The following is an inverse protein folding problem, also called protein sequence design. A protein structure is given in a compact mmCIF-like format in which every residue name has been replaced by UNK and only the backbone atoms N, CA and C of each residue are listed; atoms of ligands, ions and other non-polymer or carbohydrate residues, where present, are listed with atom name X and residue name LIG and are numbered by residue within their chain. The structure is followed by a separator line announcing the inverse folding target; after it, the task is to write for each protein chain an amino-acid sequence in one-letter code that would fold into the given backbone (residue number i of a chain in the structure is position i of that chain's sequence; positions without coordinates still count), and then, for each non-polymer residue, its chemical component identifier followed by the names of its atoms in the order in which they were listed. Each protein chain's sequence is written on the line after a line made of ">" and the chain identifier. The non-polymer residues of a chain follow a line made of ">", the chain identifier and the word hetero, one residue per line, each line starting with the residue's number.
data_IF_766743850222
#
_entry.id   IF_766743850222
#
_cell.length_a   1.000
_cell.length_b   1.000
_cell.length_c   1.000
_cell.angle_alpha   90.00
_cell.angle_beta   90.00
_cell.angle_gamma   90.00
#
_symmetry.space_group_name_H-M   'P 1'
#
loop_
_entity.id
_entity.type
_entity.pdbx_description
1 polymer ?
#
# COMPACT_ATOMS: atom_id res chain seq x y z
N UNK A 1 -12.00 16.02 16.73
CA UNK A 1 -10.68 16.06 15.94
C UNK A 1 -9.63 15.53 16.61
N UNK A 2 -9.16 13.87 16.32
CA UNK A 2 -8.53 12.78 17.09
C UNK A 2 -7.09 13.13 16.16
N UNK A 3 -6.22 13.72 16.76
CA UNK A 3 -4.74 13.88 16.42
C UNK A 3 -4.23 11.51 16.65
N UNK A 4 -4.58 11.01 15.73
CA UNK A 4 -4.10 9.90 15.81
C UNK A 4 -2.49 10.06 15.11
N UNK A 5 -2.47 11.13 14.39
CA UNK A 5 -0.92 10.97 13.59
C UNK A 5 -0.03 11.52 14.52
N UNK A 6 -0.07 12.32 15.41
CA UNK A 6 1.52 12.79 16.43
C UNK A 6 1.76 11.85 17.35
N UNK A 7 0.60 10.98 17.94
CA UNK A 7 0.72 9.62 18.94
C UNK A 7 0.42 8.42 18.69
N UNK A 8 0.75 7.70 18.02
CA UNK A 8 1.05 5.99 17.90
C UNK A 8 0.25 6.04 19.32
N UNK A 9 -0.77 4.80 19.40
CA UNK A 9 -1.20 4.27 21.01
C UNK A 9 0.05 3.77 21.27
N UNK A 10 0.91 4.03 22.22
CA UNK A 10 2.32 3.79 22.89
C UNK A 10 2.20 4.30 24.26
N UNK A 11 1.10 3.89 25.14
CA UNK A 11 1.83 4.51 26.41
C UNK A 11 2.67 3.32 26.61
N UNK A 12 3.96 4.12 27.34
CA UNK A 12 5.35 3.05 27.96
C UNK A 12 4.66 2.08 28.77
N UNK A 13 4.83 0.67 28.04
CA UNK A 13 3.95 0.00 29.05
C UNK A 13 5.55 -0.61 29.99
N UNK A 14 6.67 -0.03 29.38
CA UNK A 14 7.36 -0.38 30.75
C UNK A 14 8.44 1.10 30.94
N UNK A 15 8.80 1.51 32.11
CA UNK A 15 9.69 2.76 32.29
C UNK A 15 10.63 3.23 31.51
N UNK A 16 11.06 2.20 30.88
CA UNK A 16 12.47 2.42 29.49
C UNK A 16 11.62 2.78 28.03
N UNK A 17 10.56 2.88 27.79
CA UNK A 17 9.45 3.04 26.57
C UNK A 17 10.06 1.99 25.03
N UNK A 18 9.69 0.64 25.75
CA UNK A 18 10.10 -0.32 24.94
C UNK A 18 8.86 0.05 24.05
N UNK A 19 9.34 -0.78 22.67
CA UNK A 19 7.76 -1.01 21.62
C UNK A 19 7.03 -2.21 22.38
N UNK A 20 6.08 -2.16 21.75
CA UNK A 20 4.76 -3.53 22.67
C UNK A 20 5.55 -4.37 21.73
N UNK A 21 5.54 -5.56 22.21
CA UNK A 21 5.78 -6.80 22.09
C UNK A 21 4.63 -8.03 21.39
N UNK A 22 4.17 -6.92 20.56
CA UNK A 22 2.99 -8.06 19.80
C UNK A 22 3.87 -8.57 18.24
N UNK A 23 3.12 -9.59 17.77
CA UNK A 23 3.49 -9.97 16.31
C UNK A 23 3.13 -9.42 15.63
N UNK A 24 3.90 -8.31 14.80
CA UNK A 24 3.71 -7.86 13.27
C UNK A 24 3.44 -8.16 12.47
N UNK A 25 2.81 -8.01 11.65
CA UNK A 25 2.65 -7.80 10.45
C UNK A 25 4.01 -7.69 9.19
N UNK A 26 4.19 -8.43 8.41
CA UNK A 26 5.05 -8.36 7.42
C UNK A 26 4.61 -7.76 6.07
N UNK A 27 3.11 -7.82 6.16
CA UNK A 27 2.40 -7.36 4.63
C UNK A 27 1.32 -6.30 5.40
N UNK A 28 1.39 -5.55 5.35
CA UNK A 28 0.13 -4.64 5.49
C UNK A 28 -0.72 -3.81 4.16
N UNK A 29 -1.86 -2.89 4.26
CA UNK A 29 -2.22 -2.56 3.35
C UNK A 29 -3.53 -1.80 3.28
N UNK A 30 -4.36 -1.49 2.59
CA UNK A 30 -5.67 -1.06 2.22
C UNK A 30 -6.57 -2.17 2.16
N UNK A 31 -7.81 -2.72 2.82
CA UNK A 31 -8.88 -3.22 2.41
C UNK A 31 -9.86 -2.33 2.30
N UNK A 32 -10.71 -2.48 1.35
CA UNK A 32 -12.07 -1.71 1.33
C UNK A 32 -13.18 -2.55 1.08
N UNK A 33 -14.43 -2.88 1.78
CA UNK A 33 -15.45 -3.32 1.36
C UNK A 33 -16.42 -2.49 1.68
N UNK A 34 -17.88 -3.11 0.55
CA UNK A 34 -19.05 -2.81 0.19
C UNK A 34 -20.10 -2.64 1.48
N UNK A 35 -21.14 -2.39 1.54
CA UNK A 35 -22.20 -2.59 2.70
C UNK A 35 -22.97 -3.76 2.90
N UNK A 36 -22.02 -4.76 1.93
CA UNK A 36 -22.54 -6.00 2.22
C UNK A 36 -20.98 -7.11 2.67
N UNK A 37 -20.01 -6.50 2.76
CA UNK A 37 -19.08 -6.88 3.02
C UNK A 37 -17.74 -7.57 1.92
N UNK A 38 -18.53 -7.11 0.42
CA UNK A 38 -17.58 -7.53 -0.30
C UNK A 38 -16.65 -6.78 -0.80
N UNK A 39 -15.35 -7.45 -1.11
CA UNK A 39 -14.16 -6.38 -1.34
C UNK A 39 -14.47 -5.71 -2.72
N UNK A 40 -14.06 -4.29 -2.36
CA UNK A 40 -14.11 -3.52 -3.59
C UNK A 40 -12.93 -2.73 -3.76
N UNK A 41 -12.08 -2.55 -2.81
CA UNK A 41 -10.49 -2.14 -3.54
C UNK A 41 -9.62 -3.33 -2.01
N UNK A 42 -8.61 -3.59 -2.70
CA UNK A 42 -7.15 -4.28 -1.70
C UNK A 42 -6.14 -4.08 -2.30
N UNK A 43 -5.04 -3.06 -1.73
CA UNK A 43 -3.78 -2.74 -1.46
C UNK A 43 -3.10 -3.68 -0.32
N UNK A 44 -1.94 -4.47 -1.10
CA UNK A 44 -1.43 -5.06 0.02
C UNK A 44 0.55 -4.20 -0.64
N UNK A 45 1.39 -4.16 0.74
CA UNK A 45 2.44 -3.69 0.36
C UNK A 45 3.46 -4.42 1.74
N UNK A 46 4.51 -4.99 1.61
CA UNK A 46 5.02 -5.86 0.10
C UNK A 46 3.96 -6.35 -0.38
N UNK A 47 4.40 -6.05 -1.69
CA UNK A 47 3.24 -7.11 -2.68
C UNK A 47 3.82 -8.52 -2.57
N UNK A 48 5.62 -8.59 -2.86
CA UNK A 48 5.55 -10.25 -2.90
C UNK A 48 6.35 -10.78 -1.19
N UNK A 49 5.74 -11.48 -0.69
CA UNK A 49 6.58 -11.92 1.26
C UNK A 49 6.53 -13.37 1.01
N UNK A 50 7.27 -13.62 1.42
CA UNK A 50 7.17 -15.01 2.29
C UNK A 50 6.51 -15.34 3.35
N UNK A 51 5.81 -16.53 3.36
CA UNK A 51 4.44 -16.92 4.09
C UNK A 51 5.06 -17.78 5.64
N UNK A 52 6.46 -17.80 5.40
CA UNK A 52 7.00 -18.95 6.45
C UNK A 52 8.80 -19.14 5.97
N UNK A 53 9.52 -20.08 7.01
CA UNK A 53 10.83 -19.84 6.45
C UNK A 53 11.56 -21.06 5.82
N UNK A 54 10.27 -22.04 5.97
CA UNK A 54 10.11 -23.07 4.95
C UNK A 54 10.53 -23.09 3.32
N UNK A 55 9.65 -21.94 2.98
CA UNK A 55 9.55 -21.26 1.78
C UNK A 55 11.11 -20.62 1.24
N UNK A 56 11.40 -20.59 1.71
CA UNK A 56 13.01 -19.37 1.91
C UNK A 56 13.67 -20.61 0.75
N UNK A 57 14.39 -19.97 -0.43
CA UNK A 57 15.62 -20.80 -0.81
C UNK A 57 16.62 -20.73 -0.34
N UNK A 58 17.40 -21.59 0.12
CA UNK A 58 18.44 -21.92 1.14
C UNK A 58 19.63 -21.02 0.66
N UNK A 59 19.90 -21.27 -0.22
CA UNK A 59 20.65 -20.06 -1.45
C UNK A 59 20.50 -18.50 -0.64
N UNK A 60 19.55 -17.91 -0.73
CA UNK A 60 18.97 -16.54 0.00
C UNK A 60 19.34 -16.61 1.50
N UNK A 61 18.86 -17.50 2.00
CA UNK A 61 19.13 -17.29 3.56
C UNK A 61 20.93 -17.63 3.58
N UNK A 62 21.74 -18.57 3.13
CA UNK A 62 22.76 -18.70 3.70
C UNK A 62 23.25 -17.28 3.12
N UNK A 63 22.83 -16.60 1.88
CA UNK A 63 23.68 -15.18 1.26
C UNK A 63 23.28 -14.18 2.76
N UNK A 64 21.87 -14.44 3.03
CA UNK A 64 21.33 -13.19 4.18
C UNK A 64 22.71 -13.44 5.68
N UNK A 65 22.44 -15.05 6.12
CA UNK A 65 23.41 -15.44 6.97
C UNK A 65 24.64 -14.59 6.99
N UNK A 66 24.94 -14.76 6.02
CA UNK A 66 26.98 -14.50 5.45
C UNK A 66 27.25 -12.66 5.59
N UNK A 67 26.09 -12.22 5.22
CA UNK A 67 26.15 -10.59 5.05
C UNK A 67 26.00 -10.25 6.51
N UNK A 68 24.90 -10.40 7.09
CA UNK A 68 24.02 -9.87 8.70
C UNK A 68 24.72 -10.54 9.69
N UNK A 69 24.46 -11.83 10.23
CA UNK A 69 25.07 -13.15 10.84
C UNK A 69 24.57 -14.16 10.77
N UNK A 70 26.20 -15.05 10.98
CA UNK A 70 26.27 -16.60 10.49
C UNK A 70 25.71 -17.18 11.91
N UNK A 71 25.73 -16.53 12.78
CA UNK A 71 25.33 -17.64 14.14
C UNK A 71 23.61 -17.28 14.46
N UNK A 72 22.94 -16.85 13.42
CA UNK A 72 21.88 -16.60 13.52
C UNK A 72 20.83 -17.92 13.86
N UNK A 73 20.77 -18.76 13.44
CA UNK A 73 20.09 -19.96 12.82
C UNK A 73 20.71 -21.12 13.92
N UNK A 74 22.20 -20.84 14.59
CA UNK A 74 22.82 -22.16 15.37
C UNK A 74 21.81 -22.93 16.42
N UNK A 75 21.41 -23.87 15.81
CA UNK A 75 20.95 -25.43 17.00
C UNK A 75 21.20 -25.39 18.28
N UNK A 76 22.40 -25.43 18.41
CA UNK A 76 23.44 -25.42 19.43
C UNK A 76 23.23 -24.85 20.69
N UNK A 77 22.74 -23.54 20.75
CA UNK A 77 22.31 -22.51 21.55
C UNK A 77 20.82 -21.78 21.43
N UNK A 78 19.62 -23.31 21.74
CA UNK A 78 17.98 -22.25 21.26
C UNK A 78 18.14 -21.13 22.23
N UNK A 79 18.29 -21.12 22.97
CA UNK A 79 18.37 -20.06 24.17
C UNK A 79 19.09 -18.40 23.82
N UNK A 80 19.57 -18.53 22.72
CA UNK A 80 20.37 -17.32 22.13
C UNK A 80 19.39 -16.23 22.19
N UNK A 81 19.80 -15.26 22.91
CA UNK A 81 19.08 -13.83 22.81
C UNK A 81 19.52 -12.80 20.84
N UNK A 82 18.94 -13.08 20.07
CA UNK A 82 19.14 -12.25 18.37
C UNK A 82 19.21 -10.86 18.15
N UNK A 83 18.72 -10.52 19.18
CA UNK A 83 19.17 -9.15 19.46
C UNK A 83 20.64 -8.49 19.71
N UNK A 84 21.46 -9.63 20.47
CA UNK A 84 23.07 -9.51 20.78
C UNK A 84 23.46 -10.22 19.46
N UNK A 85 24.79 -10.02 18.94
CA UNK A 85 25.22 -10.52 18.05
C UNK A 85 26.95 -11.22 19.38
N UNK A 86 26.54 -12.45 19.64
CA UNK A 86 27.34 -13.08 20.62
C UNK A 86 28.97 -13.35 20.18
N UNK A 87 29.29 -13.35 18.66
CA UNK A 87 30.66 -13.68 18.19
C UNK A 87 31.16 -12.41 18.13
N UNK A 88 30.66 -11.33 17.30
CA UNK A 88 31.75 -9.92 17.89
C UNK A 88 31.14 -9.60 18.95
N UNK A 89 30.29 -9.76 20.10
CA UNK A 89 30.83 -9.13 21.22
C UNK A 89 31.69 -9.56 21.89
N UNK A 90 32.31 -11.02 22.03
CA UNK A 90 33.43 -11.90 21.97
C UNK A 90 34.56 -11.35 21.39
N UNK A 91 34.78 -11.01 20.56
CA UNK A 91 35.39 -11.04 19.45
C UNK A 91 35.70 -9.14 20.20
N UNK A 92 35.01 -8.67 20.40
CA UNK A 92 35.00 -6.96 20.74
C UNK A 92 35.48 -7.03 22.48
N UNK A 93 35.51 -8.15 23.26
CA UNK A 93 35.81 -8.24 24.17
C UNK A 93 37.20 -8.80 24.54
N UNK A 94 37.69 -9.53 23.39
CA UNK A 94 39.02 -10.01 23.07
C UNK A 94 39.56 -8.79 22.45
N UNK A 95 39.84 -7.79 21.52
CA UNK A 95 40.24 -7.13 21.08
C UNK A 95 40.09 -5.84 22.21
N UNK A 96 39.02 -5.42 23.20
CA UNK A 96 39.16 -4.45 24.12
C UNK A 96 40.39 -4.93 24.78
N UNK A 97 40.88 -5.97 25.15
CA UNK A 97 42.01 -6.77 26.26
C UNK A 97 43.53 -5.99 25.51
N UNK A 98 43.43 -6.09 24.06
CA UNK A 98 44.34 -5.48 23.20
C UNK A 98 44.52 -4.13 23.03
N UNK A 99 43.09 -3.68 22.90
CA UNK A 99 42.72 -2.14 22.40
C UNK A 99 43.04 -0.87 23.49
N UNK A 100 43.95 -0.98 24.50
CA UNK A 100 45.18 0.13 25.40
C UNK A 100 45.46 1.53 24.26
N UNK A 101 45.85 0.93 23.01
CA UNK A 101 46.54 2.13 21.99
C UNK A 101 45.62 2.50 21.13
N UNK A 102 44.71 2.48 20.41
CA UNK A 102 44.16 3.79 19.69
C UNK A 102 42.56 4.36 20.06
N UNK A 103 42.56 5.77 20.13
CA UNK A 103 41.20 6.24 20.74
C UNK A 103 41.10 6.94 18.72
N UNK A 104 39.75 5.71 18.37
CA UNK A 104 39.13 6.58 17.22
C UNK A 104 38.40 5.37 16.62
N UNK A 105 37.82 4.41 16.77
CA UNK A 105 37.38 3.16 16.53
C UNK A 105 35.83 3.28 16.76
N UNK A 106 35.25 4.44 15.45
CA UNK A 106 33.85 4.10 15.50
C UNK A 106 33.20 2.90 15.01
N UNK A 107 32.11 1.78 15.50
CA UNK A 107 32.39 0.50 15.16
C UNK A 107 30.36 1.27 14.04
N UNK A 108 30.97 1.10 12.65
CA UNK A 108 30.42 1.00 11.81
C UNK A 108 29.55 -0.15 11.60
N UNK A 109 28.26 -0.56 11.33
CA UNK A 109 27.15 -1.36 10.91
C UNK A 109 27.26 -2.82 12.01
N UNK A 110 27.22 -2.66 12.84
CA UNK A 110 26.67 -3.88 14.23
C UNK A 110 25.77 -4.09 14.64
N UNK A 111 24.83 -4.20 13.96
CA UNK A 111 23.41 -3.96 14.28
C UNK A 111 23.04 -5.62 13.82
N UNK A 112 22.06 -5.84 14.70
CA UNK A 112 21.54 -7.67 14.74
C UNK A 112 20.31 -7.76 13.35
N UNK A 113 19.89 -8.54 12.79
CA UNK A 113 19.03 -8.67 11.94
C UNK A 113 18.05 -7.89 12.94
N UNK A 114 17.53 -8.49 13.93
CA UNK A 114 16.41 -8.42 15.30
C UNK A 114 16.82 -6.72 15.19
N UNK A 115 17.61 -6.57 15.57
CA UNK A 115 18.16 -4.27 16.07
C UNK A 115 17.39 -3.61 14.95
N UNK A 116 17.98 -4.50 13.44
CA UNK A 116 17.39 -3.51 12.25
C UNK A 116 16.04 -3.35 11.71
N UNK A 117 15.36 -4.83 12.15
CA UNK A 117 13.81 -4.58 11.76
C UNK A 117 13.43 -3.97 13.10
N UNK A 118 13.55 -3.66 14.20
CA UNK A 118 12.82 -2.52 15.35
C UNK A 118 13.47 -1.34 14.45
N UNK A 119 14.56 -1.24 13.59
CA UNK A 119 14.58 0.78 13.11
C UNK A 119 13.94 0.67 12.24
N UNK A 120 13.58 -0.23 11.41
CA UNK A 120 13.08 -0.06 10.16
C UNK A 120 11.19 0.21 10.28
N UNK A 121 11.08 -0.45 11.49
CA UNK A 121 9.39 -0.78 12.22
C UNK A 121 9.12 1.01 12.90
N UNK A 122 9.78 1.23 13.95
CA UNK A 122 9.93 1.64 14.77
C UNK A 122 10.51 3.42 15.51
N UNK A 123 11.94 3.35 14.23
CA UNK A 123 12.95 4.71 14.44
C UNK A 123 12.09 5.99 13.42
N UNK A 124 11.99 6.97 13.58
CA UNK A 124 12.09 8.24 12.43
C UNK A 124 12.63 7.81 11.36
N UNK A 125 12.27 8.15 10.29
CA UNK A 125 12.73 7.58 8.86
C UNK A 125 13.83 6.44 9.14
N UNK A 126 13.53 5.59 10.08
CA UNK A 126 14.85 4.11 9.78
C UNK A 126 16.14 4.51 10.47
N UNK A 127 15.92 5.75 10.94
CA UNK A 127 17.51 5.96 11.16
C UNK A 127 18.01 6.04 12.93
N UNK A 128 18.61 5.74 13.65
CA UNK A 128 18.99 5.25 15.44
C UNK A 128 19.34 6.86 15.41
N UNK A 129 19.28 7.98 15.53
CA UNK A 129 19.42 9.47 16.08
C UNK A 129 19.99 9.14 17.08
N UNK A 130 20.79 8.59 18.26
CA UNK A 130 21.28 8.53 19.93
C UNK A 130 21.27 6.94 20.10
N UNK A 131 22.79 6.58 20.93
CA UNK A 131 22.41 5.66 21.57
C UNK A 131 21.83 4.93 22.53
N UNK A 132 20.83 5.97 23.00
CA UNK A 132 19.58 5.47 23.99
C UNK A 132 18.53 4.74 23.31
N UNK A 133 18.54 5.52 21.37
CA UNK A 133 17.40 4.61 20.64
C UNK A 133 17.82 3.11 20.26
N UNK A 134 19.66 3.02 20.26
CA UNK A 134 20.08 1.80 19.89
C UNK A 134 20.21 0.70 21.33
N UNK A 135 19.84 1.07 22.08
CA UNK A 135 19.60 0.36 23.14
C UNK A 135 18.07 -0.06 23.46
N UNK A 136 17.08 0.93 23.42
CA UNK A 136 15.62 0.68 23.39
C UNK A 136 14.96 -0.23 21.76
N UNK A 137 16.36 0.03 20.80
CA UNK A 137 15.64 -1.57 19.95
C UNK A 137 16.67 -2.65 20.26
N UNK A 138 17.57 -2.68 21.05
CA UNK A 138 18.13 -3.91 21.45
C UNK A 138 17.24 -4.89 22.39
N UNK A 139 16.54 -3.54 23.66
CA UNK A 139 15.66 -4.24 24.90
C UNK A 139 14.53 -4.64 23.81
N UNK A 140 14.20 -3.84 23.21
CA UNK A 140 12.42 -4.04 22.19
C UNK A 140 12.75 -5.21 21.42
N UNK A 141 13.44 -5.83 20.71
CA UNK A 141 13.75 -7.06 19.88
C UNK A 141 14.13 -8.38 21.10
N UNK A 142 15.37 -7.75 22.34
CA UNK A 142 14.81 -8.97 23.34
C UNK A 142 13.84 -9.56 23.51
N UNK A 143 12.80 -8.63 24.27
CA UNK A 143 11.66 -8.63 24.85
C UNK A 143 10.54 -9.33 23.76
N UNK A 144 11.07 -9.25 22.76
CA UNK A 144 9.72 -9.61 21.01
C UNK A 144 10.41 -11.34 21.12
N UNK A 145 11.96 -11.27 21.16
CA UNK A 145 12.30 -12.90 21.01
C UNK A 145 11.89 -13.83 22.14
N UNK A 146 11.98 -12.96 22.83
CA UNK A 146 11.40 -14.50 24.23
C UNK A 146 9.78 -13.99 24.73
N UNK A 147 9.49 -13.68 24.30
CA UNK A 147 7.78 -13.23 24.14
C UNK A 147 7.11 -14.64 24.18
N UNK A 148 7.63 -15.55 23.61
CA UNK A 148 6.85 -17.08 23.49
C UNK A 148 7.84 -18.24 24.54
N UNK A 149 8.27 -17.94 25.58
CA UNK A 149 9.31 -18.62 25.92
C UNK A 149 10.79 -18.62 25.81
N UNK A 150 11.85 -18.80 26.56
CA UNK A 150 13.17 -18.88 26.43
C UNK A 150 13.83 -19.87 25.28
N UNK A 151 13.20 -20.29 24.62
CA UNK A 151 13.53 -20.66 23.12
C UNK A 151 13.23 -19.91 22.54
N UNK A 152 14.60 -19.22 21.57
CA UNK A 152 13.91 -18.07 20.47
C UNK A 152 14.54 -19.06 19.07
N UNK A 153 14.50 -20.20 18.60
CA UNK A 153 14.52 -21.01 17.67
C UNK A 153 13.29 -20.79 16.59
N UNK A 154 12.52 -20.72 16.89
CA UNK A 154 11.39 -20.18 16.03
C UNK A 154 11.00 -18.69 15.79
N UNK A 155 11.61 -18.05 16.37
CA UNK A 155 11.74 -16.28 16.42
C UNK A 155 12.98 -16.03 15.45
N UNK A 156 14.03 -16.70 15.64
CA UNK A 156 15.37 -16.60 14.86
C UNK A 156 15.01 -16.85 13.20
N UNK A 157 14.46 -18.06 13.40
CA UNK A 157 13.66 -18.52 11.74
C UNK A 157 12.84 -17.57 11.33
N UNK A 158 11.56 -16.71 12.06
CA UNK A 158 11.20 -15.79 11.92
C UNK A 158 11.55 -14.62 11.40
N UNK A 159 12.81 -13.89 12.40
CA UNK A 159 13.24 -12.85 11.56
C UNK A 159 14.06 -13.07 10.51
N UNK A 160 14.41 -13.84 9.86
CA UNK A 160 15.38 -13.81 8.35
C UNK A 160 13.99 -14.31 7.53
N UNK A 161 12.29 -14.25 7.33
CA UNK A 161 11.51 -14.10 6.89
C UNK A 161 11.34 -12.55 6.94
N UNK A 162 11.50 -12.03 8.14
CA UNK A 162 10.77 -10.79 7.96
C UNK A 162 11.44 -9.72 7.61
N UNK A 163 12.81 -9.73 7.36
CA UNK A 163 13.80 -9.27 6.91
C UNK A 163 13.44 -9.70 5.81
N UNK A 164 13.92 -10.60 5.09
CA UNK A 164 13.74 -10.57 3.67
C UNK A 164 12.96 -10.21 3.10
N UNK A 165 11.49 -9.73 3.71
CA UNK A 165 9.96 -9.45 3.40
C UNK A 165 10.10 -7.68 3.48
N UNK A 166 10.54 -7.01 4.25
CA UNK A 166 10.40 -5.93 4.94
C UNK A 166 11.71 -4.89 4.99
N UNK A 167 12.93 -5.62 4.36
CA UNK A 167 14.14 -4.85 3.99
C UNK A 167 13.79 -3.85 2.86
N UNK A 168 14.08 -2.48 3.15
CA UNK A 168 14.07 -1.16 2.77
C UNK A 168 15.12 -1.21 1.44
N UNK A 169 14.30 -1.10 -0.09
CA UNK A 169 15.28 -1.28 -0.82
C UNK A 169 14.97 -0.10 -1.99
N UNK A 170 15.41 0.81 -1.09
CA UNK A 170 15.23 2.70 -1.73
C UNK A 170 13.76 2.40 -2.34
N UNK A 171 13.60 4.06 -3.10
CA UNK A 171 12.55 4.31 -4.12
C UNK A 171 12.82 4.55 -5.78
N UNK A 172 12.08 3.96 -6.69
CA UNK A 172 12.55 3.80 -7.94
C UNK A 172 11.00 4.97 -8.69
N UNK A 173 11.88 5.42 -9.55
CA UNK A 173 10.72 6.27 -10.21
C UNK A 173 9.92 5.25 -11.33
N UNK A 174 8.10 5.75 -11.09
CA UNK A 174 7.33 4.66 -11.59
C UNK A 174 7.07 3.09 -11.17
N UNK A 175 7.95 3.30 -9.74
CA UNK A 175 7.57 1.70 -8.79
C UNK A 175 7.07 2.19 -7.59
N UNK A 176 7.83 3.78 -7.02
CA UNK A 176 7.56 3.91 -5.87
C UNK A 176 8.41 3.40 -4.77
N UNK A 177 7.87 3.49 -3.46
CA UNK A 177 8.89 2.76 -2.40
C UNK A 177 9.27 1.07 -2.49
N UNK A 178 10.29 0.38 -2.35
CA UNK A 178 10.64 -0.82 -2.97
C UNK A 178 10.97 -1.47 -1.17
N UNK A 179 10.19 -2.43 -0.43
CA UNK A 179 10.48 -2.98 0.35
C UNK A 179 10.51 -4.84 0.02
N UNK A 180 11.41 -5.27 0.77
CA UNK A 180 11.53 -6.84 0.37
C UNK A 180 12.11 -6.96 -0.74
N UNK A 181 12.55 -8.15 -0.70
CA UNK A 181 13.59 -8.90 -1.54
C UNK A 181 12.83 -8.96 -3.18
N UNK A 182 11.54 -9.36 -2.46
CA UNK A 182 10.34 -9.96 -4.05
C UNK A 182 10.05 -8.66 -4.41
N UNK A 183 9.77 -7.44 -3.89
CA UNK A 183 9.37 -6.43 -4.36
C UNK A 183 11.12 -5.93 -5.42
N UNK A 184 12.01 -5.75 -4.59
CA UNK A 184 13.63 -5.35 -5.05
C UNK A 184 13.75 -6.26 -6.42
N UNK A 185 13.55 -7.47 -6.72
CA UNK A 185 14.26 -8.35 -7.47
C UNK A 185 13.13 -7.84 -9.10
N UNK A 186 11.67 -7.58 -8.86
CA UNK A 186 10.63 -7.32 -9.21
C UNK A 186 10.83 -5.72 -10.01
N UNK A 187 11.49 -5.07 -8.85
CA UNK A 187 11.58 -3.60 -9.37
C UNK A 187 12.62 -3.36 -10.00
N UNK A 188 14.28 -4.30 -9.19
CA UNK A 188 15.43 -3.28 -10.28
C UNK A 188 15.73 -4.22 -10.70
N UNK A 189 15.48 -5.61 -11.08
CA UNK A 189 15.65 -6.35 -12.09
C UNK A 189 14.71 -7.23 -12.79
N UNK A 190 13.70 -6.58 -12.69
CA UNK A 190 12.48 -7.37 -13.61
C UNK A 190 12.09 -8.60 -13.42
N UNK A 191 12.96 -9.20 -12.38
CA UNK A 191 12.54 -10.80 -12.30
C UNK A 191 11.08 -11.23 -11.15
N UNK A 192 10.42 -11.63 -11.91
CA UNK A 192 9.25 -12.03 -11.40
C UNK A 192 10.03 -13.24 -9.18
N UNK A 193 8.70 -12.73 -9.05
CA UNK A 193 9.17 -13.76 -7.61
C UNK A 193 9.29 -15.35 -7.76
N UNK A 194 8.24 -15.67 -8.53
CA UNK A 194 8.33 -17.12 -8.52
C UNK A 194 9.17 -17.62 -9.19
N UNK A 195 9.64 -16.86 -10.41
CA UNK A 195 11.29 -17.33 -10.85
C UNK A 195 12.31 -17.08 -9.86
N UNK A 196 12.52 -16.24 -9.39
CA UNK A 196 13.74 -16.09 -8.24
C UNK A 196 13.38 -17.41 -7.62
N UNK A 197 12.00 -17.60 -7.29
CA UNK A 197 12.19 -18.34 -6.01
C UNK A 197 12.56 -20.14 -6.35
N UNK A 198 12.10 -20.80 -8.10
CA UNK A 198 12.07 -21.47 -8.32
C UNK A 198 13.99 -21.90 -8.69
N UNK A 199 14.32 -20.61 -9.38
CA UNK A 199 15.73 -21.26 -9.51
C UNK A 199 16.84 -20.52 -8.46
N UNK A 200 16.01 -20.30 -7.41
CA UNK A 200 17.21 -20.56 -6.43
C UNK A 200 16.96 -21.79 -5.07
N UNK A 201 15.54 -22.66 -5.36
CA UNK A 201 15.12 -23.33 -4.44
C UNK A 201 15.66 -24.30 -4.81
N UNK A 202 16.02 -24.89 -6.42
CA UNK A 202 16.81 -25.93 -6.92
C UNK A 202 18.08 -26.49 -6.85
N UNK A 203 18.26 -27.69 -6.89
CA UNK A 203 19.31 -28.18 -6.38
C UNK A 203 19.84 -28.70 -7.80
N UNK A 204 19.20 -28.42 -8.76
CA UNK A 204 19.44 -28.56 -10.16
C UNK A 204 18.74 -27.86 -10.76
N UNK A 205 19.10 -26.38 -10.87
CA UNK A 205 18.64 -25.33 -11.73
C UNK A 205 18.91 -25.46 -13.08
N UNK A 206 17.89 -25.03 -13.63
CA UNK A 206 17.82 -25.26 -15.45
C UNK A 206 19.59 -24.62 -16.26
N UNK A 207 20.59 -24.11 -15.25
CA UNK A 207 21.38 -23.35 -15.50
C UNK A 207 21.84 -23.80 -14.38
N UNK A 208 23.50 -23.50 -13.92
CA UNK A 208 24.59 -22.79 -13.41
C UNK A 208 24.22 -20.89 -13.55
N UNK A 209 24.56 -21.10 -14.74
CA UNK A 209 24.75 -19.27 -15.17
C UNK A 209 23.41 -18.79 -14.70
N UNK A 210 22.23 -19.20 -14.67
CA UNK A 210 21.04 -18.59 -14.47
C UNK A 210 20.42 -18.50 -13.09
N UNK A 211 21.08 -19.80 -11.80
CA UNK A 211 21.39 -19.70 -11.19
C UNK A 211 22.32 -18.61 -10.47
N UNK A 212 23.50 -18.65 -10.93
CA UNK A 212 24.61 -17.55 -10.61
C UNK A 212 23.71 -16.20 -10.20
N UNK A 213 23.03 -15.76 -12.22
CA UNK A 213 22.74 -14.39 -12.42
C UNK A 213 21.99 -14.05 -10.78
N UNK A 214 20.29 -15.15 -10.92
CA UNK A 214 19.37 -14.53 -9.79
C UNK A 214 20.47 -14.37 -8.69
N UNK A 215 21.21 -15.30 -8.34
CA UNK A 215 21.57 -15.39 -7.07
C UNK A 215 22.43 -13.76 -6.72
N UNK A 216 23.36 -13.57 -7.94
CA UNK A 216 24.28 -12.09 -7.44
C UNK A 216 23.07 -10.75 -7.64
N UNK A 217 22.48 -10.76 -7.82
CA UNK A 217 20.95 -10.18 -8.11
C UNK A 217 20.51 -9.85 -6.60
N UNK A 218 20.11 -10.89 -6.22
CA UNK A 218 19.53 -11.10 -4.97
C UNK A 218 20.55 -10.82 -3.65
N UNK A 219 21.64 -11.10 -4.01
CA UNK A 219 22.83 -10.63 -2.96
C UNK A 219 23.28 -9.55 -2.76
N UNK A 220 23.44 -8.74 -4.08
CA UNK A 220 23.47 -7.52 -4.28
C UNK A 220 22.36 -6.43 -3.38
N UNK A 221 21.15 -6.78 -3.55
CA UNK A 221 19.95 -6.42 -2.83
C UNK A 221 20.02 -6.15 -1.58
N UNK A 222 20.20 -7.45 -1.28
CA UNK A 222 20.83 -7.63 0.62
C UNK A 222 21.46 -6.95 0.90
N UNK A 223 22.76 -6.71 0.19
CA UNK A 223 24.23 -5.48 0.52
C UNK A 223 23.82 -4.60 0.50
N UNK A 224 23.02 -4.15 -0.40
CA UNK A 224 22.19 -2.46 -0.68
C UNK A 224 21.99 -2.00 0.38
N UNK A 225 21.39 -2.95 1.28
CA UNK A 225 20.67 -2.49 2.55
C UNK A 225 21.19 -1.19 3.25
N UNK A 226 23.16 -1.19 3.60
CA UNK A 226 23.57 -0.51 4.29
C UNK A 226 23.30 1.36 3.60
N UNK A 227 23.11 1.18 2.49
CA UNK A 227 22.73 2.80 1.81
C UNK A 227 21.99 2.48 0.57
N UNK A 228 20.88 1.93 0.41
CA UNK A 228 19.93 1.52 -0.55
C UNK A 228 20.03 2.13 -1.84
N UNK A 229 19.10 3.82 -1.35
CA UNK A 229 19.45 4.64 -2.51
C UNK A 229 21.00 5.11 -3.09
N UNK A 230 22.24 5.14 -1.79
CA UNK A 230 23.46 5.11 -3.16
C UNK A 230 23.81 3.86 -3.41
N UNK A 231 23.65 3.04 -3.48
CA UNK A 231 24.09 1.63 -4.18
C UNK A 231 22.67 1.77 -6.00
N UNK A 232 21.88 1.48 -5.27
CA UNK A 232 20.74 1.10 -6.06
C UNK A 232 20.27 2.28 -7.02
N UNK A 233 20.50 3.48 -6.30
CA UNK A 233 20.09 4.74 -7.51
C UNK A 233 21.89 5.77 -7.98
N UNK A 234 22.41 4.80 -7.44
CA UNK A 234 24.23 5.80 -7.76
C UNK A 234 24.74 4.60 -9.11
N UNK A 235 25.95 4.39 -8.66
CA UNK A 235 26.53 3.87 -9.61
C UNK A 235 26.75 2.08 -9.46
N UNK A 236 25.76 1.49 -9.98
CA UNK A 236 25.42 -0.36 -10.60
C UNK A 236 26.79 -0.99 -10.04
N UNK A 237 28.65 -0.68 -11.32
CA UNK A 237 29.22 -0.95 -10.82
C UNK A 237 30.01 -1.08 -9.49
N UNK A 238 29.41 -0.33 -8.82
CA UNK A 238 30.36 -0.11 -6.77
C UNK A 238 29.24 -1.03 -6.30
N UNK A 239 27.95 -1.59 -6.61
CA UNK A 239 27.30 -2.27 -6.15
C UNK A 239 27.74 -3.90 -6.63
N UNK A 240 28.24 -3.86 -7.58
CA UNK A 240 28.71 -5.25 -8.35
C UNK A 240 30.54 -5.34 -7.58
N UNK A 241 31.48 -4.60 -7.55
CA UNK A 241 32.52 -5.18 -7.28
C UNK A 241 32.40 -5.38 -5.76
N UNK A 242 31.49 -4.91 -5.01
CA UNK A 242 31.09 -5.27 -3.39
C UNK A 242 30.82 -6.42 -3.40
N UNK A 243 29.26 -6.62 -4.43
CA UNK A 243 28.92 -8.26 -4.05
C UNK A 243 29.73 -9.65 -5.05
N UNK A 244 30.88 -8.88 -5.57
CA UNK A 244 31.89 -9.69 -6.17
C UNK A 244 32.89 -10.33 -5.33
N UNK A 245 33.11 -9.47 -4.16
CA UNK A 245 34.19 -9.68 -2.90
C UNK A 245 33.23 -10.73 -1.60
N UNK A 246 31.91 -10.63 -1.51
CA UNK A 246 31.62 -11.15 -0.78
C UNK A 246 31.13 -12.78 -1.49
N UNK A 247 30.50 -12.10 -2.63
CA UNK A 247 30.71 -13.77 -3.44
C UNK A 247 32.37 -14.67 -3.03
N UNK A 248 33.06 -14.54 -3.88
CA UNK A 248 34.48 -14.91 -3.18
C UNK A 248 34.35 -15.23 -1.97
N UNK A 249 34.19 -14.38 -0.92
CA UNK A 249 34.34 -14.69 0.74
C UNK A 249 33.51 -15.87 0.75
N UNK A 250 32.41 -16.37 0.31
CA UNK A 250 31.48 -17.11 0.26
C UNK A 250 32.15 -18.28 -0.37
N UNK A 251 32.56 -18.83 -1.36
CA UNK A 251 32.99 -19.78 -1.67
C UNK A 251 34.21 -20.32 -1.29
N UNK A 252 35.40 -19.29 -0.45
CA UNK A 252 36.23 -19.71 0.10
C UNK A 252 35.70 -20.15 1.43
N UNK A 253 34.75 -19.73 2.16
CA UNK A 253 34.09 -20.08 3.65
C UNK A 253 33.22 -21.40 2.77
N UNK A 254 33.35 -22.00 1.53
CA UNK A 254 32.12 -23.11 1.30
C UNK A 254 31.26 -22.98 1.63
N UNK A 255 30.52 -21.95 1.25
CA UNK A 255 29.01 -21.59 1.82
C UNK A 255 28.41 -21.52 0.09
N UNK A 256 28.65 -21.34 -0.61
CA UNK A 256 28.62 -21.53 -2.22
C UNK A 256 29.43 -22.56 -2.97
N UNK A 257 29.31 -22.99 -4.07
CA UNK A 257 29.86 -24.04 -4.74
C UNK A 257 31.09 -22.75 -5.68
N UNK A 258 32.53 -23.10 -6.15
CA UNK A 258 33.22 -22.69 -6.45
C UNK A 258 32.57 -22.16 -7.99
N UNK A 259 31.93 -23.35 -8.68
CA UNK A 259 31.49 -23.21 -10.10
C UNK A 259 30.15 -22.20 -10.04
N UNK A 260 29.53 -21.92 -9.25
CA UNK A 260 28.30 -21.00 -8.85
C UNK A 260 28.89 -19.42 -8.52
N UNK A 261 30.56 -19.37 -8.22
CA UNK A 261 30.76 -18.42 -7.86
C UNK A 261 31.84 -18.02 -9.07
N UNK A 262 32.51 -18.81 -9.70
CA UNK A 262 32.84 -18.33 -10.76
C UNK A 262 31.84 -17.45 -12.06
N UNK A 263 30.81 -18.83 -12.07
CA UNK A 263 29.71 -17.87 -13.30
C UNK A 263 28.97 -16.61 -13.11
N UNK A 264 29.34 -16.42 -11.32
CA UNK A 264 28.25 -15.32 -11.00
C UNK A 264 28.90 -13.79 -11.39
N UNK A 265 30.75 -14.32 -10.80
CA UNK A 265 31.15 -13.39 -11.51
C UNK A 265 31.63 -12.64 -12.97
N UNK A 266 31.01 -13.33 -13.44
CA UNK A 266 30.75 -13.81 -15.01
C UNK A 266 29.68 -12.59 -15.54
N UNK A 267 28.48 -12.76 -14.69
CA UNK A 267 27.29 -11.72 -14.68
C UNK A 267 27.63 -9.91 -14.05
N UNK A 268 26.95 -9.14 -15.14
CA UNK A 268 26.69 -7.83 -14.97
C UNK A 268 25.77 -7.26 -14.13
N UNK A 269 25.36 -6.59 -13.27
CA UNK A 269 24.45 -5.86 -12.46
C UNK A 269 23.69 -5.08 -13.39
N UNK A 270 22.27 -5.11 -13.74
CA UNK A 270 22.14 -4.22 -14.59
C UNK A 270 20.27 -4.13 -14.02
N UNK A 271 20.23 -2.44 -14.20
CA UNK A 271 18.77 -2.29 -13.81
C UNK A 271 17.86 -2.49 -15.11
N UNK A 272 16.60 -3.10 -14.75
CA UNK A 272 15.60 -3.07 -15.21
C UNK A 272 15.76 -1.66 -16.31
N UNK A 273 14.91 -1.73 -17.32
CA UNK A 273 14.91 -0.37 -17.83
C UNK A 273 13.25 -0.05 -18.17
N UNK A 274 12.25 -1.46 -18.00
CA UNK A 274 11.18 -0.72 -17.78
C UNK A 274 10.44 -0.06 -16.92
N UNK A 275 9.64 0.80 -17.22
CA UNK A 275 8.61 1.89 -15.84
C UNK A 275 7.49 0.88 -15.87
N UNK A 276 7.05 0.30 -14.69
CA UNK A 276 5.51 -0.08 -15.09
C UNK A 276 4.81 0.85 -15.61
N UNK A 277 4.07 -0.29 -16.46
CA UNK A 277 2.53 0.67 -16.96
C UNK A 277 1.34 -0.12 -16.10
N UNK A 278 0.62 1.11 -15.05
CA UNK A 278 -0.17 0.60 -14.31
C UNK A 278 -1.43 -0.30 -15.11
N UNK A 279 -1.63 -1.50 -14.60
CA UNK A 279 -2.52 -2.16 -15.41
C UNK A 279 -3.68 -1.27 -15.65
N UNK A 280 -4.71 -1.53 -17.15
CA UNK A 280 -5.04 -0.27 -17.41
C UNK A 280 -6.66 -1.52 -16.73
N UNK A 281 -6.82 -1.09 -15.49
CA UNK A 281 -8.82 -1.44 -15.08
C UNK A 281 -9.36 -0.46 -15.42
N UNK A 282 -10.16 -0.51 -15.88
CA UNK A 282 -11.68 0.73 -16.24
C UNK A 282 -11.44 1.74 -14.97
N UNK A 283 -11.10 2.78 -14.83
CA UNK A 283 -11.07 3.95 -14.13
C UNK A 283 -12.40 3.97 -13.40
N UNK A 284 -13.25 3.56 -14.23
CA UNK A 284 -15.17 3.82 -13.73
C UNK A 284 -15.41 2.48 -12.69
N UNK A 285 -14.60 1.38 -13.38
CA UNK A 285 -14.91 0.12 -12.28
C UNK A 285 -14.30 0.61 -10.74
N UNK A 286 -13.17 1.68 -11.17
CA UNK A 286 -12.58 2.36 -9.41
C UNK A 286 -13.03 2.89 -8.95
N UNK A 287 -13.87 3.81 -9.71
CA UNK A 287 -14.40 5.62 -8.92
C UNK A 287 -15.27 4.93 -8.10
N UNK A 288 -16.25 3.81 -7.37
CA UNK A 288 -16.53 3.86 -5.86
C UNK A 288 -16.15 3.63 -5.02
N UNK A 289 -14.51 2.59 -5.02
CA UNK A 289 -13.16 2.70 -4.49
C UNK A 289 -13.21 3.71 -3.93
N UNK A 290 -12.73 4.45 -5.35
CA UNK A 290 -11.71 5.34 -5.08
C UNK A 290 -12.65 6.53 -3.65
N UNK A 291 -13.85 6.85 -4.60
CA UNK A 291 -14.74 7.81 -3.46
C UNK A 291 -14.75 7.66 -2.27
N UNK A 292 -14.91 5.90 -1.76
CA UNK A 292 -14.35 5.75 -0.70
C UNK A 292 -12.78 5.99 0.22
N UNK A 293 -12.33 6.11 -1.03
CA UNK A 293 -10.18 6.04 -0.46
C UNK A 293 -10.46 7.27 -0.10
N UNK A 294 -10.78 8.72 -0.72
CA UNK A 294 -10.58 9.83 -0.94
C UNK A 294 -11.64 10.71 0.69
N UNK A 295 -12.67 9.88 0.81
CA UNK A 295 -13.24 10.34 1.90
C UNK A 295 -12.28 9.95 3.10
N UNK A 296 -11.65 8.70 2.86
CA UNK A 296 -10.79 7.92 3.80
C UNK A 296 -9.58 8.14 4.41
N UNK A 297 -9.03 8.80 2.90
CA UNK A 297 -7.74 9.53 3.21
C UNK A 297 -8.17 11.19 3.96
N UNK A 298 -9.37 11.65 3.29
CA UNK A 298 -9.74 12.92 4.55
C UNK A 298 -9.67 12.78 5.57
N UNK A 299 -10.53 11.64 6.57
CA UNK A 299 -10.81 11.49 7.89
C UNK A 299 -9.50 11.48 7.88
N UNK A 300 -8.35 10.35 7.78
CA UNK A 300 -7.07 10.23 8.74
C UNK A 300 -6.13 11.31 8.19
N UNK A 301 -6.14 12.73 7.58
CA UNK A 301 -5.48 13.61 7.17
C UNK A 301 -4.77 13.26 6.37
N UNK A 302 -4.33 12.36 5.38
CA UNK A 302 -3.87 11.70 4.70
C UNK A 302 -3.98 12.05 3.24
N UNK A 303 -3.12 13.40 2.90
CA UNK A 303 -2.85 13.96 1.30
C UNK A 303 -2.79 12.95 0.44
N UNK A 304 -1.98 11.94 0.75
CA UNK A 304 -1.79 10.83 -0.54
C UNK A 304 -2.32 9.98 -0.62
N UNK A 305 -3.09 9.37 -1.17
CA UNK A 305 -4.10 7.99 -2.15
C UNK A 305 -3.06 6.82 -2.03
N UNK A 306 -1.52 7.12 -2.05
CA UNK A 306 -0.21 6.14 -2.26
C UNK A 306 0.13 5.94 -0.86
N UNK A 307 -0.17 6.74 -0.07
CA UNK A 307 0.37 7.00 1.78
C UNK A 307 -0.98 5.87 2.29
N UNK A 308 -2.38 6.00 1.48
CA UNK A 308 -3.24 5.54 2.26
C UNK A 308 -3.07 4.05 2.04
N UNK A 309 -2.76 3.46 0.62
CA UNK A 309 -2.82 2.26 0.12
C UNK A 309 -1.69 1.76 1.20
N UNK A 310 -1.14 2.06 1.63
CA UNK A 310 0.34 1.45 2.87
C UNK A 310 -0.18 1.73 4.20
N UNK A 311 -1.27 1.78 4.70
CA UNK A 311 -1.79 2.22 6.23
C UNK A 311 -2.36 0.44 6.10
N UNK A 312 -1.55 -0.35 7.02
CA UNK A 312 -2.59 -1.61 7.31
C UNK A 312 -4.06 -1.33 7.81
N UNK A 313 -5.41 -0.89 7.53
CA UNK A 313 -6.41 -0.44 7.63
C UNK A 313 -7.62 -1.60 6.42
N UNK A 314 -8.64 -1.54 7.57
CA UNK A 314 -9.91 -1.96 7.00
C UNK A 314 -10.66 -1.27 6.75
N UNK A 315 -12.07 -1.17 6.18
CA UNK A 315 -12.90 -0.04 6.16
C UNK A 315 -13.84 -0.93 5.41
N UNK A 316 -15.31 -0.51 5.99
CA UNK A 316 -16.23 -0.91 5.33
C UNK A 316 -17.56 0.37 4.69
N UNK A 317 -17.79 0.43 3.47
CA UNK A 317 -18.39 1.86 3.71
C UNK A 317 -20.25 1.19 2.88
N UNK A 318 -20.58 2.35 2.77
CA UNK A 318 -22.19 1.40 2.36
C UNK A 318 -22.62 1.45 1.04
N UNK A 319 -21.44 1.38 0.00
CA UNK A 319 -21.74 0.90 -1.31
C UNK A 319 -22.47 -0.61 -1.61
N UNK A 320 -23.33 -0.59 -2.39
CA UNK A 320 -23.70 -1.32 -3.09
C UNK A 320 -22.70 -1.90 -4.35
N UNK A 321 -21.61 -2.55 -4.91
CA UNK A 321 -20.66 -2.98 -5.50
C UNK A 321 -21.47 -3.47 -6.74
N UNK A 322 -22.50 -4.41 -6.70
CA UNK A 322 -23.21 -4.97 -7.74
C UNK A 322 -24.02 -3.92 -8.44
N UNK A 323 -24.62 -3.72 -7.63
CA UNK A 323 -25.95 -2.37 -7.84
C UNK A 323 -24.84 -1.03 -8.47
N UNK A 324 -24.31 -0.80 -8.13
CA UNK A 324 -23.02 0.26 -8.63
C UNK A 324 -22.33 -0.36 -10.07
N UNK A 325 -21.85 -1.18 -10.28
CA UNK A 325 -21.53 -2.14 -11.36
C UNK A 325 -22.48 -2.03 -12.77
N UNK A 326 -23.97 -2.51 -12.39
CA UNK A 326 -25.42 -2.40 -13.10
C UNK A 326 -25.65 -1.14 -13.59
N UNK A 327 -25.06 -0.11 -12.50
CA UNK A 327 -25.43 0.97 -12.98
C UNK A 327 -24.60 1.67 -13.92
N UNK A 328 -23.54 1.69 -13.42
CA UNK A 328 -22.16 1.82 -14.23
C UNK A 328 -21.96 1.33 -16.16
N UNK A 329 -22.26 0.29 -16.05
CA UNK A 329 -22.64 -0.28 -17.50
C UNK A 329 -23.96 0.16 -17.79
N UNK A 330 -24.87 0.39 -17.61
CA UNK A 330 -26.02 1.03 -17.73
C UNK A 330 -25.92 2.39 -18.75
N UNK A 331 -24.64 3.74 -17.93
CA UNK A 331 -24.66 4.32 -18.26
C UNK A 331 -23.19 4.65 -19.29
N UNK A 332 -22.68 3.51 -19.00
CA UNK A 332 -21.72 3.36 -20.29
C UNK A 332 -22.05 3.70 -22.12
N UNK A 333 -23.55 2.55 -21.88
CA UNK A 333 -24.25 2.00 -22.89
C UNK A 333 -24.50 3.35 -23.69
N UNK A 334 -24.98 4.26 -22.68
CA UNK A 334 -26.09 6.09 -23.14
C UNK A 334 -25.28 6.52 -24.24
N UNK A 335 -24.01 5.83 -24.41
CA UNK A 335 -22.66 6.23 -25.17
C UNK A 335 -23.43 5.99 -26.61
N UNK A 336 -23.48 5.10 -26.90
CA UNK A 336 -24.05 3.90 -28.32
C UNK A 336 -25.51 5.29 -29.19
N UNK A 337 -25.60 5.41 -29.58
CA UNK A 337 -26.45 6.35 -30.75
C UNK A 337 -27.56 5.66 -30.52
N UNK A 338 -27.42 4.03 -31.02
CA UNK A 338 -28.84 3.20 -31.45
C UNK A 338 -29.29 3.07 -29.95
N UNK A 339 -28.64 2.57 -28.64
CA UNK A 339 -28.88 2.18 -27.41
C UNK A 339 -29.59 3.39 -26.96
N UNK A 340 -29.00 4.62 -26.82
CA UNK A 340 -29.51 6.06 -26.29
C UNK A 340 -30.70 6.27 -26.88
N UNK A 341 -31.02 5.86 -27.84
CA UNK A 341 -32.55 6.15 -29.12
C UNK A 341 -33.45 5.20 -28.40
N UNK A 342 -32.68 4.07 -28.14
CA UNK A 342 -34.29 2.78 -27.43
C UNK A 342 -34.29 2.74 -26.08
N UNK A 343 -33.56 3.84 -25.48
CA UNK A 343 -33.57 4.35 -23.78
C UNK A 343 -34.45 5.39 -24.19
N UNK A 344 -35.04 5.89 -25.20
CA UNK A 344 -35.99 7.55 -25.56
C UNK A 344 -34.87 8.55 -25.19
N UNK A 345 -33.82 8.93 -25.11
CA UNK A 345 -33.03 9.90 -25.12
C UNK A 345 -33.13 10.84 -26.59
N UNK A 346 -33.40 10.08 -27.71
CA UNK A 346 -33.87 10.63 -29.45
C UNK A 346 -34.49 11.78 -29.34
N UNK A 347 -35.28 11.95 -28.57
CA UNK A 347 -36.80 13.14 -28.85
C UNK A 347 -36.34 14.23 -28.82
N UNK A 348 -37.11 15.23 -29.02
CA UNK A 348 -37.03 16.25 -29.12
C UNK A 348 -36.82 17.28 -27.39
N UNK A 349 -36.03 18.24 -27.78
CA UNK A 349 -35.62 18.68 -26.25
C UNK A 349 -34.28 17.72 -25.66
N UNK A 350 -34.17 16.44 -26.33
CA UNK A 350 -32.87 15.70 -26.05
C UNK A 350 -31.92 15.71 -26.87
N UNK A 351 -31.55 14.73 -26.49
CA UNK A 351 -30.37 14.38 -27.97
C UNK A 351 -30.84 14.49 -29.68
N UNK A 352 -31.61 14.81 -30.02
CA UNK A 352 -32.20 14.70 -31.34
C UNK A 352 -31.51 15.28 -32.32
N UNK A 353 -30.30 16.13 -31.79
CA UNK A 353 -29.32 16.87 -33.31
C UNK A 353 -27.47 16.54 -32.36
N UNK A 354 -28.08 15.93 -30.87
CA UNK A 354 -26.48 15.95 -30.00
C UNK A 354 -25.99 14.33 -30.23
N UNK A 355 -24.41 14.36 -30.16
CA UNK A 355 -23.99 13.15 -30.13
C UNK A 355 -24.18 12.62 -28.68
N UNK A 356 -24.33 11.64 -28.56
CA UNK A 356 -24.12 11.09 -26.53
C UNK A 356 -23.02 10.90 -26.31
N UNK A 357 -22.29 10.75 -27.09
CA UNK A 357 -20.57 10.64 -26.62
C UNK A 357 -20.20 11.91 -25.94
N UNK A 358 -20.14 12.96 -26.31
CA UNK A 358 -20.02 14.74 -25.52
C UNK A 358 -20.99 14.64 -24.41
N UNK A 359 -21.93 13.75 -23.85
CA UNK A 359 -22.80 13.73 -22.75
C UNK A 359 -22.30 13.07 -21.67
N UNK A 360 -22.18 13.33 -20.67
CA UNK A 360 -21.83 12.73 -19.51
C UNK A 360 -22.97 12.23 -18.41
N UNK A 361 -23.16 11.65 -17.97
CA UNK A 361 -24.63 10.79 -16.97
C UNK A 361 -23.66 10.57 -16.01
N UNK A 362 -24.34 11.10 -14.91
CA UNK A 362 -24.37 10.95 -13.55
C UNK A 362 -25.43 10.58 -12.53
N UNK A 363 -24.66 9.34 -11.80
CA UNK A 363 -26.37 9.07 -11.00
C UNK A 363 -26.01 9.15 -9.18
N UNK A 364 -26.65 8.72 -8.60
CA UNK A 364 -26.46 8.79 -7.43
C UNK A 364 -27.69 7.89 -6.66
N UNK A 365 -27.74 7.02 -5.64
CA UNK A 365 -28.49 6.49 -5.13
C UNK A 365 -28.62 6.74 -3.39
N UNK A 366 -28.92 6.89 -2.80
CA UNK A 366 -29.18 7.40 -1.79
C UNK A 366 -30.49 6.50 -0.77
N UNK A 367 -30.22 5.87 -0.10
CA UNK A 367 -31.13 5.19 0.67
C UNK A 367 -31.12 5.50 2.25
N UNK A 368 -32.40 5.78 2.19
CA UNK A 368 -32.99 6.31 3.90
C UNK A 368 -32.95 5.20 4.60
N UNK A 369 -32.52 5.40 5.63
CA UNK A 369 -32.27 4.45 6.70
C UNK A 369 -32.75 5.00 8.06
N UNK A 370 -33.56 4.22 8.87
CA UNK A 370 -33.24 4.40 10.57
C UNK A 370 -32.26 5.27 11.15
N UNK A 371 -30.99 5.03 10.58
CA UNK A 371 -29.75 5.51 11.27
C UNK A 371 -29.24 6.81 10.45
N UNK A 372 -29.90 7.16 9.40
CA UNK A 372 -29.82 7.91 8.44
C UNK A 372 -29.38 7.74 7.04
N UNK A 373 -29.27 8.64 6.34
CA UNK A 373 -29.09 8.58 4.60
C UNK A 373 -28.04 7.63 4.27
N UNK A 374 -27.80 6.58 3.47
CA UNK A 374 -27.13 5.78 3.13
C UNK A 374 -26.53 5.80 1.46
N UNK A 375 -25.36 5.99 1.42
CA UNK A 375 -24.74 6.62 -0.17
C UNK A 375 -24.96 4.79 -0.83
N UNK A 376 -25.75 4.44 -1.46
CA UNK A 376 -25.67 3.34 -2.20
C UNK A 376 -25.05 2.54 -3.77
N UNK A 377 -24.82 3.95 -4.65
CA UNK A 377 -24.13 4.32 -5.76
C UNK A 377 -23.61 5.79 -6.02
N UNK A 378 -22.54 5.35 -6.34
CA UNK A 378 -22.42 7.00 -7.00
C UNK A 378 -21.52 6.25 -8.11
N UNK A 379 -22.24 6.90 -9.40
CA UNK A 379 -21.65 6.43 -10.54
C UNK A 379 -22.00 7.65 -11.95
N UNK A 380 -20.83 7.51 -12.69
CA UNK A 380 -20.76 8.48 -14.10
C UNK A 380 -20.16 7.83 -15.39
N UNK A 381 -20.39 8.26 -16.46
CA UNK A 381 -19.73 7.57 -17.54
C UNK A 381 -18.48 8.23 -17.87
N UNK A 382 -18.06 9.40 -17.45
CA UNK A 382 -16.73 10.32 -17.42
C UNK A 382 -15.42 8.87 -17.29
N UNK A 383 -14.95 8.76 -18.13
CA UNK A 383 -13.74 8.25 -18.11
C UNK A 383 -12.48 8.63 -17.45
N UNK A 384 -12.26 9.44 -16.58
CA UNK A 384 -11.12 10.43 -16.35
C UNK A 384 -11.43 10.51 -14.50
N UNK A 385 -10.33 10.65 -13.84
CA UNK A 385 -9.84 10.03 -12.23
C UNK A 385 -11.15 11.57 -11.98
N UNK A 386 -11.26 12.14 -11.94
CA UNK A 386 -12.63 13.39 -11.46
C UNK A 386 -14.22 12.37 -11.29
N UNK A 387 -14.37 12.72 -10.43
CA UNK A 387 -15.80 12.20 -9.84
C UNK A 387 -16.73 13.62 -9.84
N UNK A 388 -17.78 13.21 -10.61
CA UNK A 388 -18.64 14.59 -10.98
C UNK A 388 -19.16 14.31 -9.85
N UNK A 389 -20.18 13.25 -9.17
CA UNK A 389 -20.78 12.98 -8.18
C UNK A 389 -20.53 13.66 -7.13
N UNK A 390 -19.30 13.91 -6.51
CA UNK A 390 -18.44 15.09 -5.78
C UNK A 390 -18.10 16.28 -6.04
N UNK A 391 -17.02 16.40 -6.88
CA UNK A 391 -16.30 17.38 -7.48
C UNK A 391 -17.02 18.12 -8.44
N UNK A 392 -18.27 18.22 -8.49
CA UNK A 392 -18.54 19.09 -9.35
C UNK A 392 -20.08 20.49 -8.83
N UNK A 393 -19.29 21.79 -8.93
CA UNK A 393 -20.31 22.39 -8.37
C UNK A 393 -21.44 22.83 -9.30
N UNK A 394 -22.54 22.30 -9.25
CA UNK A 394 -23.54 22.92 -9.91
C UNK A 394 -23.37 23.89 -10.80
N UNK A 395 -22.92 24.70 -12.11
CA UNK A 395 -22.90 26.19 -11.91
C UNK A 395 -24.25 26.05 -13.11
N UNK A 396 -25.13 26.77 -12.41
CA UNK A 396 -26.48 26.75 -13.15
C UNK A 396 -26.50 27.93 -13.77
N UNK A 397 -26.04 28.47 -14.82
CA UNK A 397 -25.56 29.47 -15.75
C UNK A 397 -26.74 30.56 -15.44
N UNK A 398 -26.12 31.53 -15.11
CA UNK A 398 -27.13 33.01 -14.63
C UNK A 398 -28.59 33.14 -15.30
N UNK A 399 -28.40 32.33 -16.45
CA UNK A 399 -29.69 33.05 -17.84
C UNK A 399 -30.58 31.82 -16.97
N UNK A 400 -30.42 30.49 -16.19
CA UNK A 400 -30.99 29.66 -15.52
C UNK A 400 -31.35 30.05 -14.54
N UNK A 401 -30.58 30.55 -13.79
CA UNK A 401 -31.16 31.06 -11.88
C UNK A 401 -32.10 32.07 -12.59
N UNK A 402 -31.90 32.93 -13.09
CA UNK A 402 -33.15 34.30 -13.56
C UNK A 402 -34.52 33.34 -14.50
N UNK A 403 -34.65 32.32 -14.88
CA UNK A 403 -35.46 31.95 -15.90
C UNK A 403 -36.18 30.80 -14.58
N UNK A 404 -35.53 30.13 -14.01
CA UNK A 404 -36.11 29.20 -12.75
C UNK A 404 -37.01 30.39 -11.80
N UNK A 405 -35.76 31.62 -11.01
CA UNK A 405 -36.83 32.74 -10.57
C UNK A 405 -38.41 32.85 -11.36
N UNK A 406 -38.30 33.45 -12.41
CA UNK A 406 -39.44 33.37 -13.82
C UNK A 406 -40.34 33.44 -13.44
N UNK A 407 -39.72 32.00 -13.39
CA UNK A 407 -41.04 30.63 -14.02
C UNK A 407 -41.38 30.56 -12.35
N UNK A 408 -41.42 30.13 -11.31
CA UNK A 408 -41.58 30.32 -10.10
C UNK A 408 -42.17 31.60 -9.63
N UNK A 409 -42.09 32.53 -9.78
CA UNK A 409 -43.23 33.73 -9.70
C UNK A 409 -44.04 34.43 -10.52
N UNK A 410 -43.70 33.61 -11.50
CA UNK A 410 -44.84 33.12 -12.60
C UNK A 410 -46.22 32.42 -11.98
N UNK A 411 -45.39 31.16 -11.78
CA UNK A 411 -46.39 30.39 -11.04
C UNK A 411 -47.20 31.02 -9.49
N UNK A 412 -46.66 31.23 -9.04
CA UNK A 412 -46.48 32.29 -7.68
C UNK A 412 -47.93 33.47 -7.97
N UNK A 413 -47.91 33.89 -9.00
CA UNK A 413 -48.90 34.70 -9.44
C UNK A 413 -50.01 34.50 -9.93
N UNK A 414 -50.03 33.23 -10.59
CA UNK A 414 -50.96 32.34 -11.08
C UNK A 414 -52.22 31.95 -10.40
N UNK A 415 -51.58 31.42 -9.03
CA UNK A 415 -51.67 30.66 -7.46
C UNK A 415 -52.52 32.17 -7.10
N UNK A 416 -52.12 33.53 -6.95
CA UNK A 416 -52.58 34.11 -6.15
C UNK A 416 -53.50 34.80 -7.07
N UNK A 417 -53.44 35.13 -8.32
CA UNK A 417 -54.62 35.08 -8.65
C UNK A 417 -56.05 34.15 -8.73
N UNK A 418 -55.58 32.85 -8.69
CA UNK A 418 -56.64 32.07 -8.84
C UNK A 418 -57.28 32.09 -7.08
N UNK A 419 -56.21 32.29 -6.05
CA UNK A 419 -56.69 32.09 -5.09
C UNK A 419 -56.83 32.92 -3.52
N UNK A 420 -56.37 34.19 -4.48
CA UNK A 420 -56.28 35.57 -3.27
C UNK A 420 -57.81 35.72 -2.64
N UNK A 421 -59.37 36.00 -3.53
CA UNK A 421 -60.38 36.27 -3.85
C UNK A 421 -61.29 35.23 -2.85
N UNK A 422 -60.76 33.79 -2.26
CA UNK A 422 -61.59 33.00 -1.85
C UNK A 422 -61.39 32.80 -0.35
N UNK A 423 -62.86 32.67 0.23
CA UNK A 423 -63.13 32.78 1.53
C UNK A 423 -62.00 31.68 1.98
N UNK A 424 -61.56 31.44 3.35
CA UNK A 424 -60.91 30.55 3.80
C UNK A 424 -61.70 29.11 3.72
N UNK A 425 -62.72 28.90 4.42
CA UNK A 425 -63.76 27.82 3.75
C UNK A 425 -64.16 27.42 2.47
N UNK A 426 -63.80 28.00 0.96
CA UNK A 426 -63.60 27.50 0.12
C UNK A 426 -62.15 27.49 -0.24
N UNK A 427 -61.56 27.95 0.26
CA UNK A 427 -59.44 27.39 0.09
C UNK A 427 -59.58 25.77 0.76
N UNK A 428 -60.50 25.74 2.22
CA UNK A 428 -60.17 24.70 2.68
C UNK A 428 -60.78 23.32 2.06
N UNK A 429 -61.53 23.51 1.02
CA UNK A 429 -62.40 22.45 -0.13
C UNK A 429 -61.28 22.06 -1.27
N UNK A 430 -60.12 22.68 -0.92
CA UNK A 430 -59.93 22.64 -2.56
C UNK A 430 -57.91 21.44 -1.86
N UNK A 431 -58.56 19.96 -2.87
CA UNK A 431 -57.67 18.89 -2.43
C UNK A 431 -56.68 18.67 -3.64
N UNK A 432 -55.29 19.00 -2.87
CA UNK A 432 -54.28 18.52 -3.51
C UNK A 432 -54.35 17.48 -4.11
N UNK A 433 -54.12 16.96 -5.33
CA UNK A 433 -53.84 15.93 -5.64
C UNK A 433 -52.61 14.94 -5.79
N UNK A 434 -52.55 13.83 -5.43
CA UNK A 434 -51.25 12.94 -5.32
C UNK A 434 -50.18 13.62 -6.32
N UNK A 435 -50.40 13.76 -7.80
CA UNK A 435 -49.80 14.39 -8.63
C UNK A 435 -49.98 15.69 -9.26
N UNK A 436 -50.11 16.82 -8.04
CA UNK A 436 -49.60 18.28 -8.30
C UNK A 436 -48.43 18.61 -8.15
N UNK A 437 -47.74 19.44 -8.47
CA UNK A 437 -46.66 20.57 -8.17
C UNK A 437 -46.27 20.70 -6.61
N UNK A 438 -45.01 20.59 -6.07
CA UNK A 438 -45.14 20.31 -4.28
C UNK A 438 -45.63 22.59 -4.46
N UNK A 439 -45.14 23.12 -5.24
CA UNK A 439 -45.88 24.70 -5.48
C UNK A 439 -47.28 24.57 -4.85
N UNK A 440 -48.03 23.22 -5.59
CA UNK A 440 -49.48 23.62 -5.15
C UNK A 440 -50.13 23.17 -3.85
N UNK A 441 -49.18 22.23 -3.08
CA UNK A 441 -49.70 21.65 -2.13
C UNK A 441 -49.28 22.23 -0.94
N UNK A 442 -50.48 22.77 -0.48
CA UNK A 442 -50.40 23.60 1.03
C UNK A 442 -51.39 22.68 2.23
N UNK A 443 -50.97 22.34 2.96
CA UNK A 443 -51.36 22.05 4.05
C UNK A 443 -52.12 22.81 5.25
#
# INVERSE_FOLDING_TARGET
>A
MIKLTDRGVTGPLLPLGLFPPYREKDQGGLLVRDGYGRPIYQSQYPQRVYGSFESLPRLLVSGLLYIENHTLLDDSNPQQNPAIEWSRFGKALADESLHLFRPGYHSAGASTLATQIEKFRHSPGGRTGSPKEKLRQMLSASVRAYHNGEDTTAFRRQLVVEYLNTVPLAARAGFGEISGIGDGMWAWYGRSFDEMNRTLANDSPPTVDEQATVFKEALSLMISQRGPSAYLNGDMKVLEDLTDSYLRLMARDKVISQELCDAALKVSLRQQKEKVSPAVKSLVERKGANAVRIKLAGMLGMPRLYDLDHVDVEVGSTLDSQLQQSVTDHLMKLRDPEYAKSAGLGDKFLLQQGSPEGVTYSFTLIERTPFGNKVRVQADNFDQPFDINEGTKLDLGSTSKLRTLVTYLEVIADLHRQYAGLSREALGKIRSGEHESVLRRWR
#
